data_IF_274890243128
#
_entry.id   IF_274890243128
#
_cell.length_a   1.000
_cell.length_b   1.000
_cell.length_c   1.000
_cell.angle_alpha   90.00
_cell.angle_beta   90.00
_cell.angle_gamma   90.00
#
_symmetry.space_group_name_H-M   'P 1'
#
loop_
_entity.id
_entity.type
_entity.pdbx_description
1 polymer ?
#
# COMPACT_ATOMS: atom_id res chain seq x y z
N UNK A 1 24.42 -6.53 17.01
CA UNK A 1 22.77 -6.42 16.53
C UNK A 1 22.64 -5.52 15.41
N UNK A 2 22.03 -6.07 14.25
CA UNK A 2 21.74 -5.59 13.15
C UNK A 2 20.08 -5.13 13.44
N UNK A 3 19.89 -3.71 13.16
CA UNK A 3 18.18 -4.03 13.55
C UNK A 3 17.37 -4.48 12.64
N UNK A 4 16.58 -5.14 13.47
CA UNK A 4 15.55 -5.44 12.20
C UNK A 4 14.84 -4.48 11.83
N UNK A 5 14.26 -4.46 10.86
CA UNK A 5 13.37 -3.76 9.65
C UNK A 5 12.51 -4.12 9.94
N UNK A 6 11.47 -3.15 10.24
CA UNK A 6 9.90 -3.02 10.72
C UNK A 6 9.41 -3.04 8.77
N UNK A 7 8.49 -3.91 8.05
CA UNK A 7 8.29 -4.11 6.85
C UNK A 7 6.76 -3.91 6.81
N UNK A 8 6.23 -2.54 6.20
CA UNK A 8 4.56 -2.10 6.17
C UNK A 8 4.71 -1.94 4.29
N UNK A 9 3.99 -2.67 4.06
CA UNK A 9 3.52 -3.35 3.23
C UNK A 9 1.59 -2.81 3.15
N UNK A 10 1.56 -1.33 1.70
CA UNK A 10 0.32 -0.81 1.60
C UNK A 10 -0.48 -1.57 0.00
N UNK A 11 -1.72 -1.78 0.21
CA UNK A 11 -2.13 -2.04 -1.36
C UNK A 11 -1.98 -0.09 -2.05
N UNK A 12 -2.40 -0.36 -3.38
CA UNK A 12 -2.45 1.12 -3.84
C UNK A 12 -4.30 1.74 -4.09
N UNK A 13 -4.54 0.89 -4.49
CA UNK A 13 -6.32 1.40 -4.86
C UNK A 13 -6.85 1.27 -3.56
N UNK A 14 -7.91 2.33 -2.83
CA UNK A 14 -7.94 2.14 -1.90
C UNK A 14 -7.77 2.71 -0.18
N UNK A 15 -6.21 2.57 -0.54
CA UNK A 15 -5.57 2.97 0.72
C UNK A 15 -4.43 4.03 -0.07
N UNK A 16 -3.40 3.94 -0.84
CA UNK A 16 -3.43 5.16 -0.95
C UNK A 16 -3.81 6.45 -2.13
N UNK A 17 -4.66 5.69 -3.17
CA UNK A 17 -5.26 6.19 -3.81
C UNK A 17 -6.69 6.10 -3.48
N UNK A 18 -7.64 7.42 -3.94
CA UNK A 18 -9.11 6.77 -3.43
C UNK A 18 -9.63 6.47 -4.88
N UNK A 19 -10.31 5.73 -4.66
CA UNK A 19 -11.83 4.51 -5.27
C UNK A 19 -12.07 5.70 -6.49
N UNK A 20 -11.56 5.84 -7.90
CA UNK A 20 -12.33 6.30 -8.20
C UNK A 20 -14.00 6.41 -8.74
N UNK A 21 -14.92 6.91 -8.76
CA UNK A 21 -15.99 6.90 -8.94
C UNK A 21 -16.77 5.62 -10.19
N UNK A 22 -15.64 5.80 -11.63
CA UNK A 22 -15.30 5.09 -12.46
C UNK A 22 -14.08 4.10 -11.21
N UNK A 23 -15.19 2.76 -11.22
CA UNK A 23 -14.26 1.35 -10.04
C UNK A 23 -12.97 0.93 -11.05
N UNK A 24 -12.10 1.89 -11.52
CA UNK A 24 -10.97 1.70 -12.97
C UNK A 24 -10.28 3.24 -12.49
N UNK A 25 -8.74 2.96 -12.19
CA UNK A 25 -7.79 3.80 -12.41
C UNK A 25 -7.72 3.70 -14.01
N UNK A 26 -8.34 3.10 -15.15
CA UNK A 26 -8.73 2.75 -16.27
C UNK A 26 -9.13 3.21 -17.28
N UNK A 27 -9.66 4.63 -17.16
CA UNK A 27 -10.45 5.45 -17.92
C UNK A 27 -8.80 6.51 -18.21
N UNK A 28 -9.36 7.50 -19.81
CA UNK A 28 -8.63 8.03 -19.87
C UNK A 28 -7.97 9.44 -18.89
N UNK A 29 -8.92 9.37 -17.84
CA UNK A 29 -8.34 10.09 -17.22
C UNK A 29 -7.89 9.37 -15.76
N UNK A 30 -6.98 8.93 -15.47
CA UNK A 30 -6.34 8.04 -14.28
C UNK A 30 -5.46 9.00 -13.63
N UNK A 31 -5.25 10.01 -14.49
CA UNK A 31 -4.52 11.73 -14.01
C UNK A 31 -4.92 12.17 -13.45
N UNK A 32 -6.50 11.92 -12.82
CA UNK A 32 -7.49 12.54 -12.06
C UNK A 32 -7.63 11.99 -10.91
N UNK A 33 -6.56 10.60 -10.79
CA UNK A 33 -7.17 10.28 -9.59
C UNK A 33 -6.57 10.50 -8.03
N UNK A 34 -7.04 10.59 -7.29
CA UNK A 34 -7.17 11.31 -6.48
C UNK A 34 -5.89 10.55 -5.03
N UNK A 35 -5.26 11.16 -4.13
CA UNK A 35 -5.14 10.45 -2.88
C UNK A 35 -5.52 10.65 -1.79
N UNK A 36 -5.63 9.46 -1.14
CA UNK A 36 -6.86 9.36 0.05
C UNK A 36 -6.16 10.35 1.01
N UNK A 37 -7.22 11.95 1.43
CA UNK A 37 -6.56 12.68 2.07
C UNK A 37 -5.87 12.17 3.41
N UNK A 38 -4.45 12.77 3.54
CA UNK A 38 -3.57 12.43 4.62
C UNK A 38 -2.81 11.54 4.42
N UNK A 39 -2.77 10.70 3.43
CA UNK A 39 -2.37 9.43 3.30
C UNK A 39 -0.80 9.82 3.02
N UNK A 40 -0.72 11.19 2.03
CA UNK A 40 0.89 11.37 2.33
C UNK A 40 1.41 11.81 3.20
N UNK A 41 1.08 12.41 4.44
CA UNK A 41 1.45 12.53 5.79
C UNK A 41 1.84 11.48 6.23
N UNK A 42 0.78 10.14 6.49
CA UNK A 42 0.99 9.54 6.76
C UNK A 42 2.44 8.30 6.52
N UNK A 43 2.56 8.31 4.97
CA UNK A 43 4.08 7.84 4.64
C UNK A 43 4.98 8.79 4.85
N UNK A 44 4.73 9.53 4.80
CA UNK A 44 6.04 11.23 5.13
C UNK A 44 6.02 10.12 6.51
N UNK A 45 5.83 10.35 7.26
CA UNK A 45 5.57 10.06 8.92
C UNK A 45 6.50 8.71 9.38
N UNK A 46 6.05 7.42 8.48
CA UNK A 46 6.30 6.64 8.56
C UNK A 46 7.99 6.80 7.95
N UNK A 47 8.13 7.29 7.11
CA UNK A 47 9.44 6.87 6.28
C UNK A 47 10.34 7.55 6.85
N UNK A 48 10.25 8.57 7.97
CA UNK A 48 11.41 9.40 9.17
C UNK A 48 12.04 7.99 9.71
N UNK A 49 11.36 7.05 10.06
CA UNK A 49 11.55 6.19 10.82
C UNK A 49 13.54 5.46 10.27
N UNK A 50 14.33 5.50 10.04
CA UNK A 50 15.15 4.38 9.52
C UNK A 50 14.56 2.84 9.29
N UNK A 51 14.19 2.59 10.23
CA UNK A 51 14.57 0.86 11.07
C UNK A 51 13.00 0.82 10.12
N UNK A 52 12.03 1.33 9.52
CA UNK A 52 10.69 1.17 8.93
C UNK A 52 11.34 1.06 7.02
N UNK A 53 10.78 -0.37 6.35
CA UNK A 53 10.88 -0.27 5.00
C UNK A 53 9.26 -0.55 4.66
N UNK A 54 9.21 0.61 3.72
CA UNK A 54 7.73 0.72 3.29
C UNK A 54 7.78 0.21 1.65
N UNK A 55 6.55 -0.22 1.80
CA UNK A 55 6.37 -1.37 -0.12
C UNK A 55 5.07 -1.34 -0.44
N UNK A 56 4.85 -0.98 -1.66
CA UNK A 56 3.85 -1.29 -2.01
C UNK A 56 3.50 -2.77 -2.83
N UNK A 57 2.25 -3.74 -2.46
CA UNK A 57 2.00 -4.45 -3.31
C UNK A 57 0.38 -4.59 -3.21
N UNK A 58 0.51 -4.34 -4.85
CA UNK A 58 -0.85 -3.96 -5.58
C UNK A 58 -1.14 -4.84 -6.50
N UNK A 59 -2.87 -5.29 -7.03
CA UNK A 59 -3.37 -6.11 -7.82
C UNK A 59 -3.36 -4.72 -8.99
N UNK A 60 -2.15 -4.68 -9.96
CA UNK A 60 -1.93 -3.92 -10.82
C UNK A 60 -1.61 -4.87 -12.38
N UNK A 61 -1.10 -5.49 -11.98
CA UNK A 61 -0.60 -6.21 -13.03
C UNK A 61 -1.67 -7.00 -14.38
N UNK A 62 -0.78 -6.91 -15.57
CA UNK A 62 0.48 -6.12 -16.39
C UNK A 62 -0.35 -4.59 -16.92
N UNK A 63 -1.75 -4.52 -16.68
CA UNK A 63 -2.43 -3.96 -17.62
C UNK A 63 -2.31 -2.15 -16.71
N UNK A 64 -2.34 -2.09 -15.80
CA UNK A 64 -2.56 -0.82 -15.14
C UNK A 64 -0.93 -1.00 -14.30
N UNK A 65 0.32 -1.74 -13.87
CA UNK A 65 1.56 -1.69 -13.16
C UNK A 65 2.08 0.00 -13.88
N UNK A 66 2.56 0.07 -15.49
CA UNK A 66 2.79 1.14 -15.82
C UNK A 66 2.63 2.56 -15.18
N UNK A 67 0.85 2.61 -15.39
CA UNK A 67 -0.18 4.13 -14.73
C UNK A 67 0.41 4.22 -13.52
N UNK A 68 0.18 2.48 -12.70
CA UNK A 68 0.26 3.13 -11.43
C UNK A 68 1.56 3.61 -10.89
N UNK A 69 2.86 3.34 -11.38
CA UNK A 69 3.72 3.86 -11.29
C UNK A 69 4.06 5.33 -11.49
N UNK A 70 3.66 5.82 -12.76
CA UNK A 70 3.60 7.00 -13.72
C UNK A 70 2.79 7.64 -12.64
N UNK A 71 1.57 7.44 -12.11
CA UNK A 71 0.65 8.25 -11.15
C UNK A 71 1.64 8.22 -9.42
N UNK A 72 2.13 7.30 -9.13
CA UNK A 72 3.22 7.38 -7.90
C UNK A 72 4.42 8.29 -8.20
N UNK A 73 4.94 8.43 -9.20
CA UNK A 73 6.07 9.44 -9.39
C UNK A 73 5.70 11.11 -9.89
N UNK A 74 4.72 11.32 -10.55
CA UNK A 74 3.64 12.99 -10.38
C UNK A 74 3.24 13.05 -9.08
N UNK A 75 3.03 12.24 -8.13
CA UNK A 75 2.85 12.72 -6.61
C UNK A 75 3.95 12.67 -5.71
N UNK A 76 5.51 12.30 -6.66
CA UNK A 76 6.27 12.21 -5.62
C UNK A 76 6.26 11.10 -4.94
N UNK A 77 5.88 10.39 -4.26
CA UNK A 77 5.48 9.13 -3.90
C UNK A 77 6.39 7.68 -3.57
N UNK A 78 6.77 8.21 -4.75
CA UNK A 78 7.44 6.64 -5.50
C UNK A 78 8.97 6.33 -4.68
N UNK A 79 9.72 7.64 -4.17
CA UNK A 79 11.04 7.85 -3.60
C UNK A 79 10.92 7.04 -1.86
N UNK A 80 9.75 7.14 -1.53
CA UNK A 80 9.49 6.86 -0.34
C UNK A 80 9.45 5.09 -0.31
N UNK A 81 8.69 4.42 -1.02
CA UNK A 81 8.96 2.82 -1.18
C UNK A 81 10.12 2.26 -1.78
N UNK A 82 10.66 1.28 -0.74
CA UNK A 82 11.96 1.21 -1.31
C UNK A 82 11.36 0.12 -1.90
N UNK A 83 10.00 -1.08 -2.61
CA UNK A 83 9.89 -1.76 -3.65
C UNK A 83 8.09 -1.85 -3.71
N UNK A 84 7.96 -1.66 -5.44
CA UNK A 84 6.88 -1.24 -5.83
C UNK A 84 6.61 -2.73 -6.32
N UNK A 85 5.88 -3.78 -5.74
CA UNK A 85 5.41 -4.96 -6.42
C UNK A 85 3.80 -5.05 -6.81
N UNK A 86 3.55 -5.37 -8.47
CA UNK A 86 2.22 -5.70 -8.97
C UNK A 86 2.29 -7.29 -8.93
N UNK A 87 0.70 -7.63 -8.58
CA UNK A 87 0.30 -8.85 -8.92
C UNK A 87 -1.05 -9.06 -9.80
N UNK A 88 -0.96 -10.49 -10.25
CA UNK A 88 -2.12 -10.44 -11.68
C UNK A 88 -3.23 -10.64 -10.47
N UNK A 89 -3.30 -11.23 -9.37
CA UNK A 89 -4.57 -11.62 -8.46
C UNK A 89 -4.34 -11.60 -7.16
N UNK A 90 -5.26 -11.10 -5.80
CA UNK A 90 -5.25 -10.70 -4.98
C UNK A 90 -4.74 -11.54 -3.99
N UNK A 91 -5.10 -12.96 -4.11
CA UNK A 91 -4.42 -14.05 -2.99
C UNK A 91 -2.88 -14.10 -3.39
N UNK A 92 -2.28 -13.56 -4.84
CA UNK A 92 -0.89 -13.56 -4.76
C UNK A 92 -0.22 -12.38 -3.68
N UNK A 93 -1.19 -11.28 -3.23
CA UNK A 93 -0.31 -10.94 -2.30
C UNK A 93 0.26 -11.30 -0.54
N UNK A 94 -0.56 -12.18 -0.92
CA UNK A 94 -0.21 -12.87 0.86
C UNK A 94 1.50 -13.78 0.88
N UNK A 95 1.20 -14.73 -0.12
CA UNK A 95 2.99 -14.96 -0.52
C UNK A 95 3.83 -14.28 -0.93
N UNK A 96 3.56 -12.79 -1.33
CA UNK A 96 4.72 -11.94 -1.70
C UNK A 96 4.90 -11.05 -0.39
N UNK A 97 4.37 -10.68 0.08
CA UNK A 97 4.02 -10.37 1.42
C UNK A 97 5.21 -11.02 2.45
N UNK A 98 5.09 -12.44 2.53
CA UNK A 98 5.64 -13.47 3.41
C UNK A 98 7.31 -13.51 2.70
N UNK A 99 7.31 -13.58 1.07
CA UNK A 99 8.57 -13.22 0.71
C UNK A 99 9.47 -12.28 1.15
N UNK A 100 8.68 -10.94 1.22
CA UNK A 100 9.12 -9.90 1.78
C UNK A 100 9.85 -9.50 3.08
N UNK A 101 9.25 -10.35 3.90
CA UNK A 101 9.34 -10.47 5.49
C UNK A 101 8.23 -9.20 5.68
N UNK A 102 7.19 -9.02 5.18
CA UNK A 102 6.06 -7.67 5.36
C UNK A 102 5.82 -8.28 7.14
N UNK A 103 6.16 -7.42 7.76
CA UNK A 103 5.09 -7.22 9.48
C UNK A 103 3.86 -6.41 9.37
N UNK A 104 3.67 -5.66 8.20
CA UNK A 104 2.09 -5.04 8.91
C UNK A 104 1.85 -5.48 7.21
N UNK A 105 0.54 -5.70 6.83
CA UNK A 105 -0.21 -5.05 5.50
C UNK A 105 -1.31 -4.39 5.82
N UNK A 106 -1.66 -3.35 5.20
CA UNK A 106 -2.69 -2.46 5.02
C UNK A 106 -3.78 -2.37 3.45
N UNK A 107 -4.70 -3.35 3.52
CA UNK A 107 -5.67 -3.26 2.66
C UNK A 107 -6.75 -2.70 2.53
N UNK A 108 -8.01 -2.16 1.63
CA UNK A 108 -9.37 -1.92 1.75
C UNK A 108 -10.36 -2.94 1.69
N UNK A 109 -9.69 -4.12 1.31
CA UNK A 109 -10.72 -5.31 1.42
C UNK A 109 -10.39 -6.71 2.35
N UNK A 110 -11.36 -6.52 2.83
CA UNK A 110 -11.01 -7.53 4.09
C UNK A 110 -10.91 -9.31 3.27
N UNK A 111 -11.94 -9.10 2.47
CA UNK A 111 -11.78 -11.03 1.92
C UNK A 111 -9.84 -10.75 0.76
N UNK A 112 -9.32 -9.50 0.57
CA UNK A 112 -8.00 -10.27 0.64
C UNK A 112 -7.18 -10.36 1.85
N UNK A 113 -7.23 -9.50 2.98
CA UNK A 113 -6.60 -9.71 3.85
C UNK A 113 -6.55 -10.90 4.65
N UNK A 114 -7.89 -12.22 4.46
CA UNK A 114 -8.17 -13.38 4.65
C UNK A 114 -7.55 -14.19 4.34
N UNK A 115 -6.30 -13.82 3.06
CA UNK A 115 -5.24 -14.68 2.53
C UNK A 115 -4.15 -14.71 3.33
N UNK A 116 -3.73 -14.33 4.36
CA UNK A 116 -2.15 -13.35 5.41
C UNK A 116 -2.40 -14.70 6.39
N UNK A 117 -1.35 -14.65 6.63
CA UNK A 117 -1.03 -16.31 7.87
C UNK A 117 -1.19 -14.85 8.73
N UNK A 118 -1.60 -15.84 10.12
CA UNK A 118 -0.77 -14.90 11.81
C UNK A 118 0.02 -14.07 12.16
N UNK A 119 1.61 -14.64 11.14
CA UNK A 119 3.01 -14.24 11.20
C UNK A 119 2.81 -12.33 10.71
N UNK A 120 1.79 -12.15 9.78
CA UNK A 120 1.67 -10.74 9.46
C UNK A 120 0.68 -10.34 9.72
N UNK A 121 0.68 -9.04 10.64
CA UNK A 121 -0.27 -8.08 11.16
C UNK A 121 -1.50 -7.33 9.78
N UNK A 122 -2.21 -7.79 9.92
CA UNK A 122 -3.51 -7.14 8.70
C UNK A 122 -4.19 -5.85 9.30
N UNK A 123 -4.57 -4.98 8.90
CA UNK A 123 -4.81 -3.58 8.92
C UNK A 123 -5.95 -3.71 7.78
N UNK A 124 -7.27 -3.49 8.08
CA UNK A 124 -8.10 -3.22 7.65
C UNK A 124 -8.54 -1.74 7.03
N UNK A 125 -7.88 -1.03 6.15
CA UNK A 125 -8.16 -0.15 6.23
C UNK A 125 -9.51 0.67 5.33
N UNK A 126 -9.90 1.92 6.11
CA UNK A 126 -11.35 2.31 6.19
C UNK A 126 -10.72 3.84 6.30
N UNK A 127 -11.26 4.88 5.27
CA UNK A 127 -10.82 6.30 4.99
C UNK A 127 -10.92 6.87 6.55
N UNK A 128 -12.18 6.88 6.74
CA UNK A 128 -12.25 7.65 7.95
C UNK A 128 -11.52 7.52 9.49
N UNK A 129 -10.90 6.56 9.26
CA UNK A 129 -9.82 6.21 10.30
C UNK A 129 -8.28 6.63 9.73
N UNK A 130 -8.25 7.25 8.99
CA UNK A 130 -6.94 7.79 8.49
C UNK A 130 -6.11 8.18 9.33
N UNK A 131 -6.80 8.84 10.58
CA UNK A 131 -6.28 9.94 11.57
C UNK A 131 -5.70 8.74 13.00
N UNK A 132 -6.24 7.83 12.69
CA UNK A 132 -5.51 6.38 13.72
C UNK A 132 -4.89 5.53 13.17
N UNK A 133 -4.19 5.56 11.58
CA UNK A 133 -4.24 4.89 10.95
C UNK A 133 -2.41 4.69 11.68
N UNK A 134 -1.49 5.88 11.70
CA UNK A 134 -0.18 5.80 12.41
C UNK A 134 -0.15 4.86 13.70
N UNK A 135 -1.26 4.88 14.57
CA UNK A 135 -1.51 3.92 15.75
C UNK A 135 -2.06 2.25 16.14
N UNK A 136 -2.18 2.41 14.37
CA UNK A 136 -2.61 0.94 14.34
C UNK A 136 -1.56 0.08 13.58
N UNK A 137 -0.71 1.17 12.76
CA UNK A 137 0.94 0.48 12.34
C UNK A 137 1.79 0.44 13.54
N UNK A 138 2.30 1.14 14.17
CA UNK A 138 3.16 1.35 15.25
C UNK A 138 2.77 0.89 16.56
N UNK A 139 3.34 -0.11 16.66
CA UNK A 139 2.70 -0.44 18.16
C UNK A 139 3.27 0.28 19.36
#
# INVERSE_FOLDING_TARGET
MSKQLFTIAFDLGGVIFAPSNDTNIFTKNYLETELIPGIYDIILELNKNENNKLIIISKAYPNNAKKSREILNIYGLDKYFNSIIFCEKNESKAAIAKAMNVDVMIDDKESVLEFFDKSIKTILFKQSEINSLLRKIIP
#
